data_IF_584725855618
#
_entry.id   IF_584725855618
#
_cell.length_a   1.000
_cell.length_b   1.000
_cell.length_c   1.000
_cell.angle_alpha   90.00
_cell.angle_beta   90.00
_cell.angle_gamma   90.00
#
_symmetry.space_group_name_H-M   'P 1'
#
loop_
_entity.id
_entity.type
_entity.pdbx_description
1 polymer ?
#
# COMPACT_ATOMS: atom_id res chain seq x y z
N UNK A 1 -71.07 -3.22 13.13
CA UNK A 1 -69.95 -2.55 11.70
C UNK A 1 -69.03 -1.55 12.73
N UNK A 2 -69.47 -0.64 13.11
CA UNK A 2 -67.93 0.42 13.45
C UNK A 2 -67.33 -0.36 14.24
N UNK A 3 -67.62 -0.89 15.46
CA UNK A 3 -66.85 -2.07 16.19
C UNK A 3 -65.32 -2.61 14.94
N UNK A 4 -65.94 -3.26 14.58
CA UNK A 4 -64.39 -4.27 13.21
C UNK A 4 -63.83 -2.88 12.44
N UNK A 5 -64.35 -1.80 12.26
CA UNK A 5 -63.70 -0.88 11.34
C UNK A 5 -62.43 -0.47 12.38
N UNK A 6 -62.93 -0.02 13.88
CA UNK A 6 -62.28 0.28 14.62
C UNK A 6 -61.41 -0.60 15.27
N UNK A 7 -61.09 -1.62 15.50
CA UNK A 7 -60.23 -2.80 15.34
C UNK A 7 -59.43 -2.64 13.89
N UNK A 8 -59.86 -2.88 12.88
CA UNK A 8 -58.87 -2.73 11.73
C UNK A 8 -57.87 -1.54 11.94
N UNK A 9 -58.26 -0.43 12.25
CA UNK A 9 -57.55 0.75 11.99
C UNK A 9 -56.20 0.55 13.46
N UNK A 10 -57.13 0.10 14.51
CA UNK A 10 -55.98 -0.73 15.47
C UNK A 10 -54.74 -1.64 14.84
N UNK A 11 -55.21 -2.54 14.20
CA UNK A 11 -54.31 -3.27 13.99
C UNK A 11 -53.25 -2.57 12.58
N UNK A 12 -53.73 -2.05 11.79
CA UNK A 12 -53.25 -1.21 10.62
C UNK A 12 -51.87 -0.13 11.68
N UNK A 13 -52.49 0.69 12.46
CA UNK A 13 -51.64 1.55 13.19
C UNK A 13 -50.81 0.62 14.08
N UNK A 14 -50.63 -0.66 15.12
CA UNK A 14 -49.72 -1.46 15.42
C UNK A 14 -48.71 -1.63 14.47
N UNK A 15 -49.46 -2.17 13.01
CA UNK A 15 -48.30 -2.64 12.17
C UNK A 15 -47.79 -1.09 11.43
N UNK A 16 -48.19 -0.24 10.49
CA UNK A 16 -47.47 1.00 10.62
C UNK A 16 -46.19 1.12 11.21
N UNK A 17 -46.60 1.50 13.08
CA UNK A 17 -45.75 1.46 14.21
C UNK A 17 -44.13 0.64 14.09
N UNK A 18 -44.87 -0.66 13.91
CA UNK A 18 -43.54 -1.84 14.09
C UNK A 18 -43.08 -1.74 12.65
N UNK A 19 -43.45 -1.91 11.32
CA UNK A 19 -42.61 -1.20 10.29
C UNK A 19 -41.98 0.35 9.96
N UNK A 20 -42.62 1.17 10.73
CA UNK A 20 -41.71 2.13 11.01
C UNK A 20 -40.16 1.94 11.71
N UNK A 21 -40.32 1.73 12.70
CA UNK A 21 -39.64 0.95 13.90
C UNK A 21 -38.31 0.29 13.50
N UNK A 22 -38.70 -0.70 12.44
CA UNK A 22 -37.99 -1.75 11.84
C UNK A 22 -36.46 -0.97 10.70
N UNK A 23 -37.92 -0.17 9.98
CA UNK A 23 -36.91 1.33 9.17
C UNK A 23 -36.00 1.85 9.46
N UNK A 24 -36.52 2.26 10.76
CA UNK A 24 -35.39 3.29 11.28
C UNK A 24 -34.38 2.86 11.86
N UNK A 25 -34.16 1.49 12.52
CA UNK A 25 -33.01 0.40 12.94
C UNK A 25 -32.39 0.09 12.16
N UNK A 26 -32.92 -0.63 10.82
CA UNK A 26 -32.51 -0.73 9.56
C UNK A 26 -31.49 0.50 9.05
N UNK A 27 -32.37 1.95 9.09
CA UNK A 27 -31.64 2.95 8.27
C UNK A 27 -29.92 3.64 9.22
N UNK A 28 -30.30 3.27 10.60
CA UNK A 28 -29.09 3.46 11.42
C UNK A 28 -27.88 2.40 10.85
N UNK A 29 -28.46 1.25 10.93
CA UNK A 29 -27.50 0.40 11.10
C UNK A 29 -26.66 0.35 9.58
N UNK A 30 -27.53 0.83 8.16
CA UNK A 30 -27.00 0.68 7.02
C UNK A 30 -25.80 2.53 7.05
N UNK A 31 -26.62 3.25 7.79
CA UNK A 31 -25.84 4.62 7.88
C UNK A 31 -24.83 4.32 8.83
N UNK A 32 -24.15 3.48 10.39
CA UNK A 32 -22.92 2.97 10.57
C UNK A 32 -21.88 2.23 9.75
N UNK A 33 -23.17 1.36 8.90
CA UNK A 33 -22.22 0.84 8.12
C UNK A 33 -21.50 1.23 6.57
N UNK A 34 -22.15 2.30 6.32
CA UNK A 34 -21.63 3.04 5.34
C UNK A 34 -20.48 4.18 6.03
N UNK A 35 -20.75 4.49 7.05
CA UNK A 35 -19.92 5.78 7.75
C UNK A 35 -18.54 4.48 7.82
N UNK A 36 -19.06 3.61 8.43
CA UNK A 36 -17.04 2.36 8.88
C UNK A 36 -16.96 2.43 7.08
N UNK A 37 -17.14 2.33 6.33
CA UNK A 37 -16.95 1.85 5.47
C UNK A 37 -16.02 2.51 4.24
N UNK A 38 -16.88 4.24 4.59
CA UNK A 38 -15.71 5.01 4.21
C UNK A 38 -14.56 5.22 5.15
N UNK A 39 -14.74 4.59 6.29
CA UNK A 39 -13.61 5.03 7.31
C UNK A 39 -12.36 3.82 6.91
N UNK A 40 -12.73 2.90 6.50
CA UNK A 40 -11.54 1.49 5.98
C UNK A 40 -11.51 2.10 4.62
N UNK A 41 -12.15 2.64 3.56
CA UNK A 41 -11.36 3.18 2.36
C UNK A 41 -10.82 3.89 2.55
N UNK A 42 -10.84 4.94 3.55
CA UNK A 42 -9.71 5.88 3.91
C UNK A 42 -8.26 5.54 3.93
N UNK A 43 -8.35 4.78 5.10
CA UNK A 43 -7.33 3.77 5.72
C UNK A 43 -6.28 2.59 4.33
N UNK A 44 -7.04 2.01 3.83
CA UNK A 44 -6.52 1.60 3.09
C UNK A 44 -6.02 2.35 1.89
N UNK A 45 -6.43 3.60 1.46
CA UNK A 45 -5.69 4.40 0.58
C UNK A 45 -4.46 5.07 1.23
N UNK A 46 -4.90 5.00 2.51
CA UNK A 46 -3.45 5.61 3.07
C UNK A 46 -2.22 5.02 3.29
N UNK A 47 -2.33 3.53 3.18
CA UNK A 47 -1.92 2.07 3.62
C UNK A 47 -1.03 2.04 2.21
N UNK A 48 -1.79 2.09 1.07
CA UNK A 48 -1.56 1.71 -0.47
C UNK A 48 -0.65 2.55 -0.55
N UNK A 49 -0.75 3.97 -0.34
CA UNK A 49 0.22 4.98 -0.51
C UNK A 49 1.71 4.77 0.64
N UNK A 50 1.65 4.47 1.82
CA UNK A 50 2.92 3.76 2.58
C UNK A 50 3.24 2.94 2.19
N UNK A 51 2.37 1.97 1.44
CA UNK A 51 3.59 0.75 0.52
C UNK A 51 3.85 1.08 -0.45
N UNK A 52 3.24 2.45 -1.36
CA UNK A 52 3.87 2.90 -2.25
C UNK A 52 5.33 3.16 -2.44
N UNK A 53 5.46 4.23 -1.15
CA UNK A 53 6.79 5.13 -0.75
C UNK A 53 8.06 3.88 0.21
N UNK A 54 7.19 3.00 0.48
CA UNK A 54 8.22 1.54 1.10
C UNK A 54 8.80 0.95 0.03
N UNK A 55 8.13 0.72 -0.95
CA UNK A 55 8.46 -0.29 -2.27
C UNK A 55 9.61 0.77 -2.86
N UNK A 56 9.46 2.25 -3.21
CA UNK A 56 10.45 2.88 -3.78
C UNK A 56 11.77 3.22 -3.07
N UNK A 57 11.85 2.97 -1.93
CA UNK A 57 12.74 2.75 -0.53
C UNK A 57 13.55 2.17 -1.14
N UNK A 58 12.81 0.90 -0.93
CA UNK A 58 13.22 -0.68 -1.22
C UNK A 58 14.08 -0.52 -2.53
N UNK A 59 13.58 -0.21 -3.68
CA UNK A 59 14.11 -0.49 -4.50
C UNK A 59 15.37 0.37 -4.83
N UNK A 60 15.23 1.90 -4.46
CA UNK A 60 16.61 2.65 -4.32
C UNK A 60 17.85 2.12 -3.18
N UNK A 61 17.53 1.96 -2.26
CA UNK A 61 18.14 1.07 -1.35
C UNK A 61 18.90 -0.19 -2.27
N UNK A 62 18.27 -0.83 -3.14
CA UNK A 62 18.67 -2.06 -3.48
C UNK A 62 19.56 -2.03 -5.02
N UNK A 63 19.12 -0.82 -5.34
CA UNK A 63 19.95 -0.17 -6.71
C UNK A 63 21.41 0.74 -5.93
N UNK A 64 21.29 1.41 -4.77
CA UNK A 64 22.46 1.99 -4.32
C UNK A 64 23.37 0.53 -4.09
N UNK A 65 22.30 -0.09 -3.11
CA UNK A 65 23.75 -1.53 -2.41
C UNK A 65 23.74 -2.72 -3.94
N UNK A 66 23.49 -2.70 -4.92
CA UNK A 66 24.16 -3.43 -6.31
C UNK A 66 24.98 -2.50 -6.56
N UNK A 67 25.33 -1.18 -6.52
CA UNK A 67 26.20 -0.18 -7.08
C UNK A 67 26.93 0.03 -6.19
N UNK A 68 27.13 -0.51 -4.74
CA UNK A 68 28.54 -0.79 -3.73
C UNK A 68 28.91 -2.07 -4.15
N UNK A 69 30.07 -1.88 -5.00
CA UNK A 69 31.00 -2.74 -5.00
C UNK A 69 31.41 -3.89 -4.43
N UNK A 70 31.01 -5.26 -4.02
CA UNK A 70 31.61 -5.92 -3.32
C UNK A 70 33.10 -5.91 -3.29
N UNK A 71 33.68 -6.08 -2.00
CA UNK A 71 34.91 -6.39 -1.51
C UNK A 71 35.59 -6.77 -2.27
N UNK A 72 35.07 -8.01 -2.67
CA UNK A 72 35.81 -8.71 -4.29
C UNK A 72 35.74 -8.22 -5.59
N UNK A 73 34.50 -7.11 -5.72
CA UNK A 73 35.14 -6.26 -6.81
C UNK A 73 36.29 -5.47 -6.58
N UNK A 74 36.15 -4.77 -5.66
CA UNK A 74 37.88 -3.57 -5.60
C UNK A 74 38.70 -4.07 -5.74
N UNK A 75 38.88 -5.33 -5.11
CA UNK A 75 40.17 -6.09 -5.37
C UNK A 75 40.30 -6.73 -6.85
N UNK A 76 39.68 -7.26 -7.47
CA UNK A 76 39.32 -7.36 -8.72
C UNK A 76 40.09 -6.30 -9.12
N UNK A 77 39.16 -5.17 -9.72
CA UNK A 77 39.41 -4.29 -10.17
C UNK A 77 40.89 -3.49 -10.09
N UNK A 78 41.55 -3.78 -8.11
CA UNK A 78 42.45 -3.16 -8.06
C UNK A 78 43.71 -4.19 -8.66
N UNK A 79 43.41 -5.11 -9.18
CA UNK A 79 44.32 -6.11 -9.45
C UNK A 79 45.00 -6.06 -11.26
N UNK A 80 43.53 -5.61 -11.27
CA UNK A 80 43.51 -5.59 -13.17
C UNK A 80 44.47 -3.92 -13.48
N UNK A 81 43.87 -2.99 -12.51
CA UNK A 81 44.58 -1.88 -12.48
C UNK A 81 46.30 -1.64 -12.47
N UNK A 82 46.54 -2.79 -11.58
CA UNK A 82 48.22 -3.26 -11.37
C UNK A 82 48.85 -3.64 -12.21
N UNK A 83 48.08 -4.59 -13.38
CA UNK A 83 48.71 -4.92 -14.25
C UNK A 83 48.40 -4.28 -15.41
N UNK A 84 47.58 -3.71 -15.87
CA UNK A 84 47.60 -2.42 -17.01
C UNK A 84 49.15 -1.28 -16.62
N UNK A 85 48.98 -0.95 -15.22
CA UNK A 85 50.50 -0.33 -14.92
C UNK A 85 51.78 -0.75 -15.56
N UNK A 86 51.90 -2.33 -14.57
CA UNK A 86 52.50 -2.70 -15.16
C UNK A 86 53.28 -3.01 -16.77
N UNK A 87 52.11 -2.83 -17.67
CA UNK A 87 52.28 -3.09 -19.00
C UNK A 87 52.73 -2.10 -19.62
N UNK A 88 51.97 -1.22 -19.03
CA UNK A 88 52.31 0.44 -19.71
C UNK A 88 53.97 0.73 -18.91
N UNK A 89 54.18 0.49 -17.84
CA UNK A 89 56.04 0.69 -17.40
C UNK A 89 56.71 -0.22 -18.03
N UNK A 90 56.26 -1.33 -18.74
CA UNK A 90 56.73 -2.54 -19.92
C UNK A 90 57.05 -1.28 -21.14
N UNK A 91 56.35 -0.93 -21.81
CA UNK A 91 56.03 -0.21 -23.27
C UNK A 91 57.08 0.34 -23.12
N UNK A 92 56.65 1.68 -22.04
CA UNK A 92 57.43 2.63 -21.60
C UNK A 92 59.13 2.14 -21.50
N UNK A 93 59.79 1.49 -21.15
CA UNK A 93 60.52 0.92 -20.89
C UNK A 93 61.05 0.37 -22.45
N UNK A 94 60.29 -0.21 -23.14
CA UNK A 94 60.67 -0.77 -24.29
C UNK A 94 60.80 0.31 -25.92
N UNK A 95 60.10 1.34 -25.32
CA UNK A 95 60.18 3.02 -25.84
C UNK A 95 61.42 3.70 -25.60
N UNK A 96 62.17 3.33 -24.67
CA UNK A 96 63.15 4.17 -23.86
C UNK A 96 64.49 3.66 -24.48
N UNK A 97 64.29 2.40 -24.94
CA UNK A 97 65.90 1.63 -25.45
C UNK A 97 65.43 1.96 -27.13
#
# INVERSE_FOLDING_TARGET
MAGDLQQTLLRISRKAESLTERYNALYQAKKEADETIAGLEKKIAGQEEEIRILKSRVEYLTVVTTAIPDRRDVELSRARISELVREIDKCITELSE
#
